data_IF_481826289057
#
_entry.id   IF_481826289057
#
_cell.length_a   1.000
_cell.length_b   1.000
_cell.length_c   1.000
_cell.angle_alpha   90.00
_cell.angle_beta   90.00
_cell.angle_gamma   90.00
#
_symmetry.space_group_name_H-M   'P 1'
#
loop_
_entity.id
_entity.type
_entity.pdbx_description
1 polymer ?
#
# COMPACT_ATOMS: atom_id res chain seq x y z
N UNK A 1 7.62 2.12 30.88
CA UNK A 1 6.62 1.32 29.85
C UNK A 1 7.74 -0.07 29.32
N UNK A 2 6.98 -0.60 29.44
CA UNK A 2 7.70 -2.15 28.97
C UNK A 2 7.04 -2.81 27.53
N UNK A 3 7.11 -3.85 26.83
CA UNK A 3 6.35 -4.52 25.82
C UNK A 3 5.03 -4.62 26.00
N UNK A 4 4.87 -4.85 27.48
CA UNK A 4 3.08 -5.70 27.22
C UNK A 4 2.19 -4.47 27.92
N UNK A 5 3.20 -3.09 28.57
CA UNK A 5 2.46 -2.20 28.48
C UNK A 5 1.73 -1.52 26.71
N UNK A 6 3.05 -1.59 26.06
CA UNK A 6 3.07 -1.19 24.65
C UNK A 6 1.97 -1.85 24.31
N UNK A 7 1.80 -3.45 23.92
CA UNK A 7 1.09 -4.50 23.48
C UNK A 7 -0.87 -3.81 23.64
N UNK A 8 -0.77 -3.56 24.93
CA UNK A 8 -1.80 -3.81 25.57
C UNK A 8 -2.75 -2.39 25.62
N UNK A 9 -1.81 -1.02 25.01
CA UNK A 9 -2.20 0.01 24.93
C UNK A 9 -2.38 0.36 22.91
N UNK A 10 -1.95 -0.44 22.42
CA UNK A 10 -1.86 -0.33 21.35
C UNK A 10 -3.48 -1.14 20.71
N UNK A 11 -3.48 -2.54 21.58
CA UNK A 11 -5.12 -3.27 21.27
C UNK A 11 -5.74 -2.96 21.60
N UNK A 12 -6.31 -1.38 23.10
CA UNK A 12 -6.91 -1.09 22.97
C UNK A 12 -7.25 0.12 22.42
N UNK A 13 -6.56 0.74 21.76
CA UNK A 13 -6.56 1.89 21.08
C UNK A 13 -7.37 1.18 19.40
N UNK A 14 -6.66 0.06 18.83
CA UNK A 14 -7.31 -0.48 17.78
C UNK A 14 -8.60 -1.04 18.06
N UNK A 15 -9.63 -1.63 19.02
CA UNK A 15 -10.56 -2.17 19.81
C UNK A 15 -11.90 -1.19 20.08
N UNK A 16 -11.18 0.51 20.71
CA UNK A 16 -12.08 1.47 20.87
C UNK A 16 -12.97 0.84 22.21
N UNK A 17 -12.16 -0.11 22.79
CA UNK A 17 -13.15 -0.70 24.04
C UNK A 17 -11.95 -1.35 24.53
N UNK A 18 -11.91 -1.33 25.59
CA UNK A 18 -10.55 -2.30 26.65
C UNK A 18 -11.80 -3.62 26.92
N UNK A 19 -13.12 -3.52 27.00
CA UNK A 19 -13.76 -5.09 26.92
C UNK A 19 -13.48 -5.98 25.88
N UNK A 20 -13.14 -5.11 24.68
CA UNK A 20 -13.02 -6.55 23.33
C UNK A 20 -11.67 -6.48 22.97
N UNK A 21 -10.78 -5.42 23.62
CA UNK A 21 -8.78 -5.72 23.53
C UNK A 21 -9.06 -6.57 24.74
N UNK A 22 -9.08 -7.17 25.71
CA UNK A 22 -9.41 -8.06 27.06
C UNK A 22 -9.53 -9.18 25.75
N UNK A 23 -10.66 -9.26 25.27
CA UNK A 23 -10.42 -10.86 24.72
C UNK A 23 -9.76 -11.12 23.64
N UNK A 24 -9.39 -10.28 22.95
CA UNK A 24 -8.30 -9.96 22.02
C UNK A 24 -7.03 -10.41 22.48
N UNK A 25 -6.84 -10.33 23.70
CA UNK A 25 -5.73 -10.43 24.37
C UNK A 25 -5.54 -11.55 25.54
N UNK A 26 -6.43 -12.44 25.66
CA UNK A 26 -6.84 -13.15 26.27
C UNK A 26 -6.19 -12.94 27.73
N UNK A 27 -7.08 -11.74 27.93
CA UNK A 27 -6.74 -11.55 29.96
C UNK A 27 -8.04 -10.57 30.21
N UNK A 28 -8.36 -10.92 31.84
CA UNK A 28 -9.46 -10.85 32.21
C UNK A 28 -9.78 -8.59 32.13
N UNK A 29 -10.78 -8.49 31.85
CA UNK A 29 -11.04 -6.62 31.63
C UNK A 29 -10.73 -6.04 32.99
N UNK A 30 -10.86 -6.58 34.17
CA UNK A 30 -10.58 -6.17 35.53
C UNK A 30 -8.57 -5.50 35.02
N UNK A 31 -7.87 -6.58 35.02
CA UNK A 31 -6.70 -6.68 35.17
C UNK A 31 -6.45 -5.68 33.88
N UNK A 32 -6.77 -5.94 33.06
CA UNK A 32 -6.34 -5.02 31.80
C UNK A 32 -6.65 -3.27 31.80
N UNK A 33 -7.74 -2.83 32.61
CA UNK A 33 -8.09 -1.97 33.12
C UNK A 33 -7.28 -1.75 34.52
N UNK A 34 -6.90 -2.42 35.21
CA UNK A 34 -5.92 -1.87 36.51
C UNK A 34 -4.61 -1.57 35.76
N UNK A 35 -4.26 -2.33 35.00
CA UNK A 35 -2.57 -2.15 33.97
C UNK A 35 -2.99 -0.76 33.50
N UNK A 36 -3.90 -0.29 32.83
CA UNK A 36 -4.22 0.97 32.32
C UNK A 36 -4.56 2.12 33.41
N UNK A 37 -4.98 2.08 34.22
CA UNK A 37 -5.12 3.02 35.64
C UNK A 37 -3.41 3.14 36.39
N UNK A 38 -2.93 2.21 36.48
CA UNK A 38 -1.65 2.20 36.72
C UNK A 38 -0.61 3.16 35.96
N UNK A 39 -0.45 2.84 34.71
CA UNK A 39 0.63 3.14 33.74
C UNK A 39 -0.32 4.78 33.78
N UNK A 40 -1.22 5.31 33.51
CA UNK A 40 -1.96 6.56 33.15
C UNK A 40 -1.04 7.71 35.14
N UNK A 41 -0.97 6.62 36.12
CA UNK A 41 -1.10 7.03 37.37
C UNK A 41 1.08 7.14 37.25
N UNK A 42 1.22 6.11 36.34
CA UNK A 42 2.91 6.48 36.19
C UNK A 42 3.53 7.62 35.28
N UNK A 43 2.44 7.70 34.33
CA UNK A 43 2.45 8.91 33.46
C UNK A 43 2.21 10.55 33.84
N UNK A 44 1.51 10.24 35.04
CA UNK A 44 1.00 11.84 35.37
C UNK A 44 -0.61 12.12 33.99
N UNK A 45 -0.63 11.30 33.72
CA UNK A 45 -1.73 11.95 32.43
C UNK A 45 -2.73 10.95 32.16
N UNK A 46 -3.68 11.36 31.21
CA UNK A 46 -4.55 10.02 31.30
C UNK A 46 -4.15 9.73 29.41
N UNK A 47 -4.24 8.25 29.31
CA UNK A 47 -3.83 7.80 27.54
C UNK A 47 -4.80 7.50 26.80
N UNK A 48 -6.01 7.61 27.65
CA UNK A 48 -7.88 7.44 26.88
C UNK A 48 -8.40 8.50 27.20
N UNK A 49 -9.25 8.71 26.63
CA UNK A 49 -10.61 9.84 26.84
C UNK A 49 -12.03 8.68 27.26
N UNK A 50 -11.92 8.36 28.50
CA UNK A 50 -13.10 7.59 28.96
C UNK A 50 -14.47 8.29 28.49
N UNK A 51 -14.88 9.65 28.42
CA UNK A 51 -15.91 9.96 28.03
C UNK A 51 -16.54 9.59 26.62
N UNK A 52 -15.77 9.01 25.87
CA UNK A 52 -16.20 8.91 24.66
C UNK A 52 -16.42 7.17 24.53
N UNK A 53 -17.29 6.94 23.25
CA UNK A 53 -17.84 5.45 23.04
C UNK A 53 -17.62 5.79 20.87
N UNK A 54 -16.69 5.29 20.84
CA UNK A 54 -15.86 4.29 20.61
C UNK A 54 -14.59 4.53 21.99
N UNK A 55 -13.70 4.44 22.59
CA UNK A 55 -12.87 4.66 23.60
C UNK A 55 -11.95 5.47 22.25
N UNK A 56 -11.01 6.72 22.80
CA UNK A 56 -10.22 7.17 22.05
C UNK A 56 -8.98 7.58 22.78
N UNK A 57 -7.53 7.87 21.83
CA UNK A 57 -6.65 8.29 22.65
C UNK A 57 -6.55 9.72 23.19
N UNK A 58 -6.31 10.33 24.22
CA UNK A 58 -5.74 11.72 24.57
C UNK A 58 -4.59 11.54 23.55
N UNK A 59 -4.35 13.61 23.66
CA UNK A 59 -2.80 13.61 23.00
C UNK A 59 -1.75 13.27 23.53
N UNK A 60 -2.09 12.44 25.05
CA UNK A 60 -1.01 12.17 25.39
C UNK A 60 -0.42 10.85 25.04
N UNK A 61 -1.81 10.12 24.91
CA UNK A 61 -2.41 8.56 24.34
C UNK A 61 -2.06 8.51 23.29
N UNK A 62 -1.86 9.51 21.85
CA UNK A 62 -1.42 9.39 20.94
C UNK A 62 0.51 9.38 20.67
N UNK A 63 0.97 10.12 21.78
CA UNK A 63 2.61 10.33 22.05
C UNK A 63 2.78 9.05 22.51
N UNK A 64 2.28 8.19 23.63
CA UNK A 64 2.58 6.98 23.87
C UNK A 64 2.33 6.06 23.16
N UNK A 65 1.44 5.56 22.41
CA UNK A 65 1.31 4.61 21.11
C UNK A 65 2.23 4.70 20.27
N UNK A 66 2.73 6.32 19.57
CA UNK A 66 3.64 6.06 18.72
C UNK A 66 4.93 5.70 19.24
N UNK A 67 5.66 5.79 20.28
CA UNK A 67 6.38 5.30 21.23
C UNK A 67 6.57 3.66 21.66
N UNK A 68 4.94 3.39 21.53
CA UNK A 68 4.78 1.59 22.11
C UNK A 68 5.11 1.07 20.55
N UNK A 69 4.45 1.83 19.20
CA UNK A 69 4.59 1.00 18.28
C UNK A 69 6.63 0.61 18.11
N UNK A 70 6.86 1.68 17.95
CA UNK A 70 8.23 2.03 17.59
C UNK A 70 9.07 0.59 18.56
N UNK A 71 8.84 0.80 20.10
CA UNK A 71 9.50 -0.31 21.05
C UNK A 71 8.75 -1.76 20.46
N UNK A 72 7.55 -2.01 20.15
CA UNK A 72 7.15 -3.20 19.41
C UNK A 72 7.94 -3.84 18.45
N UNK A 73 8.15 -3.10 17.35
CA UNK A 73 9.00 -3.01 16.46
C UNK A 73 10.37 -3.19 16.31
N UNK A 74 11.37 -2.53 17.43
CA UNK A 74 12.62 -2.48 17.97
C UNK A 74 12.52 -4.44 18.08
N UNK A 75 11.55 -4.90 18.94
CA UNK A 75 11.24 -5.95 19.57
C UNK A 75 11.31 -7.29 18.59
N UNK A 76 10.22 -6.69 17.50
CA UNK A 76 10.16 -8.17 16.60
C UNK A 76 11.28 -8.03 15.70
N UNK A 77 12.12 -6.77 15.38
CA UNK A 77 13.36 -6.96 14.66
C UNK A 77 14.50 -7.87 15.74
N UNK A 78 14.48 -7.97 16.30
CA UNK A 78 15.63 -8.63 17.40
C UNK A 78 15.37 -10.05 17.27
N UNK A 79 13.95 -10.78 17.50
CA UNK A 79 13.58 -11.74 17.37
C UNK A 79 13.38 -12.01 15.89
N UNK A 80 13.71 -11.19 14.88
CA UNK A 80 14.12 -11.80 13.73
C UNK A 80 15.67 -12.01 13.52
N UNK A 81 16.78 -11.24 13.87
CA UNK A 81 17.66 -11.44 14.03
C UNK A 81 18.03 -12.33 14.62
N UNK A 82 17.67 -12.97 15.61
CA UNK A 82 18.25 -14.05 16.40
C UNK A 82 17.61 -15.54 16.12
N UNK A 83 16.76 -15.33 14.74
CA UNK A 83 15.73 -16.77 14.43
C UNK A 83 16.96 -16.74 13.27
N UNK A 84 17.57 -15.47 12.45
CA UNK A 84 18.31 -15.90 11.30
C UNK A 84 19.17 -16.24 12.11
N UNK A 85 20.02 -15.75 12.95
CA UNK A 85 21.28 -16.45 13.75
C UNK A 85 21.78 -17.73 14.21
N UNK A 86 20.12 -18.60 14.54
CA UNK A 86 20.22 -19.89 14.61
C UNK A 86 20.02 -20.65 12.86
N UNK A 87 20.09 -20.08 11.96
CA UNK A 87 20.01 -20.32 10.62
C UNK A 87 18.83 -21.22 10.61
N UNK A 88 17.85 -20.52 11.05
CA UNK A 88 16.28 -21.44 11.19
C UNK A 88 15.34 -21.65 9.32
N UNK A 89 16.05 -19.84 8.61
CA UNK A 89 15.19 -19.65 7.68
C UNK A 89 13.93 -19.97 7.90
N UNK A 90 13.30 -19.43 8.97
CA UNK A 90 11.83 -19.48 9.20
C UNK A 90 11.78 -18.02 10.00
N UNK A 91 10.43 -17.54 9.83
CA UNK A 91 10.07 -16.10 9.45
C UNK A 91 8.61 -15.87 9.22
N UNK A 92 8.17 -14.38 9.39
CA UNK A 92 6.99 -13.35 9.11
C UNK A 92 7.51 -12.53 8.31
N UNK A 93 7.01 -12.81 6.60
CA UNK A 93 7.00 -11.17 6.33
C UNK A 93 6.24 -10.71 6.17
N UNK A 94 5.59 -9.68 7.14
CA UNK A 94 5.11 -8.55 6.73
C UNK A 94 4.87 -7.24 5.69
N UNK A 95 3.94 -7.97 4.39
CA UNK A 95 4.31 -7.38 3.28
C UNK A 95 3.24 -6.24 3.03
N UNK A 96 3.14 -5.03 2.65
CA UNK A 96 2.43 -4.14 2.32
C UNK A 96 1.83 -3.84 0.44
N UNK A 97 1.20 -3.87 0.09
CA UNK A 97 0.84 -4.15 -1.18
C UNK A 97 -0.55 -3.58 -1.67
N UNK A 98 -0.15 -2.95 -2.97
CA UNK A 98 -1.70 -2.32 -3.21
C UNK A 98 -2.70 -4.27 -3.78
N UNK A 99 -4.29 -4.04 -3.57
CA UNK A 99 -5.09 -5.39 -4.05
C UNK A 99 -4.40 -5.82 -5.57
N UNK A 100 -4.33 -5.05 -6.29
CA UNK A 100 -4.46 -5.21 -8.12
C UNK A 100 -2.73 -5.48 -7.93
N UNK A 101 -1.92 -4.62 -7.65
CA UNK A 101 -0.74 -5.31 -7.39
C UNK A 101 -0.22 -6.42 -7.20
N UNK A 102 -0.88 -7.33 -5.76
CA UNK A 102 -0.93 -8.20 -5.03
C UNK A 102 -1.63 -9.42 -5.94
N UNK A 103 -2.52 -9.19 -6.86
CA UNK A 103 -2.90 -10.14 -7.75
C UNK A 103 -1.92 -10.29 -9.12
N UNK A 104 -1.31 -9.18 -9.18
CA UNK A 104 -0.16 -9.45 -10.72
C UNK A 104 0.95 -10.07 -9.88
N UNK A 105 1.31 -9.97 -8.70
CA UNK A 105 2.62 -9.70 -8.44
C UNK A 105 2.74 -11.05 -7.39
N UNK A 106 1.94 -11.40 -6.75
CA UNK A 106 1.98 -12.46 -5.43
C UNK A 106 1.61 -14.21 -6.06
N UNK A 107 1.13 -14.18 -7.30
CA UNK A 107 0.68 -15.83 -8.24
C UNK A 107 2.15 -15.70 -8.91
N UNK A 108 3.16 -15.07 -9.45
CA UNK A 108 4.42 -15.28 -10.07
C UNK A 108 5.40 -15.63 -8.48
N UNK A 109 5.60 -14.39 -8.03
CA UNK A 109 6.52 -14.44 -7.08
C UNK A 109 6.75 -14.95 -6.05
N UNK A 110 5.49 -15.42 -5.39
CA UNK A 110 5.23 -16.61 -3.94
C UNK A 110 5.54 -17.89 -4.06
N UNK A 111 5.79 -18.73 -5.67
CA UNK A 111 6.03 -19.78 -5.44
C UNK A 111 7.68 -20.22 -5.88
N UNK A 112 8.01 -18.98 -6.12
CA UNK A 112 10.04 -18.91 -6.52
C UNK A 112 9.98 -18.71 -4.98
N UNK A 113 9.64 -17.96 -4.31
CA UNK A 113 9.87 -17.41 -3.04
C UNK A 113 9.96 -18.63 -1.55
N UNK A 114 8.90 -19.37 -1.91
CA UNK A 114 8.51 -20.36 -1.08
C UNK A 114 9.42 -22.01 -1.57
N UNK A 115 9.90 -21.73 -2.46
CA UNK A 115 10.91 -22.73 -3.12
C UNK A 115 12.63 -22.62 -1.91
N UNK A 116 12.38 -21.43 -2.02
CA UNK A 116 13.76 -21.09 -1.91
C UNK A 116 13.43 -20.96 0.39
N UNK A 117 12.35 -20.29 0.54
CA UNK A 117 11.76 -19.90 2.04
C UNK A 117 10.79 -20.55 2.26
N UNK A 118 10.53 -22.04 2.69
CA UNK A 118 9.97 -23.10 3.08
C UNK A 118 9.43 -22.49 4.59
N UNK A 119 9.92 -22.23 5.32
CA UNK A 119 9.57 -22.00 6.36
C UNK A 119 8.88 -20.30 6.64
N UNK A 120 9.20 -19.98 5.88
CA UNK A 120 8.62 -18.28 6.27
C UNK A 120 7.35 -18.15 5.66
N UNK A 121 6.74 -17.51 6.57
CA UNK A 121 5.28 -16.99 6.32
C UNK A 121 4.92 -15.80 5.72
N UNK A 122 4.18 -15.25 4.48
CA UNK A 122 4.21 -13.61 4.27
C UNK A 122 2.76 -13.89 4.61
N UNK A 123 2.69 -12.54 5.49
CA UNK A 123 1.07 -11.73 5.66
C UNK A 123 1.09 -10.69 4.61
N UNK A 124 0.10 -10.57 3.84
CA UNK A 124 -0.44 -9.62 3.30
C UNK A 124 -1.42 -8.25 3.99
N UNK A 125 -0.76 -7.10 3.56
CA UNK A 125 -1.60 -5.96 4.22
C UNK A 125 -1.89 -5.05 2.88
N UNK A 126 -3.24 -4.84 2.31
CA UNK A 126 -3.86 -4.64 1.24
C UNK A 126 -3.89 -2.99 1.20
N UNK A 127 -3.27 -1.90 1.29
CA UNK A 127 -3.86 -0.79 1.02
C UNK A 127 -3.16 -0.02 0.10
N UNK A 128 -3.70 1.38 0.02
CA UNK A 128 -3.14 2.40 -1.30
C UNK A 128 -1.70 2.73 -0.53
N UNK A 129 -0.71 3.33 -1.59
CA UNK A 129 0.70 3.86 -0.96
C UNK A 129 1.03 4.53 0.32
N UNK A 130 -0.03 5.57 -0.16
CA UNK A 130 0.32 6.58 1.29
C UNK A 130 0.03 6.12 2.72
N UNK A 131 -0.81 5.12 2.64
CA UNK A 131 -0.89 4.11 3.58
C UNK A 131 0.15 3.27 3.85
N UNK A 132 0.48 2.34 3.00
CA UNK A 132 2.10 1.50 3.30
C UNK A 132 2.83 2.35 3.52
N UNK A 133 3.50 3.76 3.18
CA UNK A 133 4.61 4.19 3.76
C UNK A 133 4.36 4.81 5.71
N UNK A 134 2.71 4.97 5.92
CA UNK A 134 2.90 4.98 7.54
C UNK A 134 3.07 3.61 8.06
N UNK A 135 2.23 2.94 7.57
CA UNK A 135 2.45 1.61 8.46
C UNK A 135 3.59 1.24 8.45
N UNK A 136 4.38 1.00 7.30
CA UNK A 136 6.12 0.99 7.44
C UNK A 136 6.59 1.59 8.45
N UNK A 137 6.81 2.79 8.69
CA UNK A 137 7.26 3.66 9.77
C UNK A 137 6.91 3.40 10.77
N UNK A 138 5.73 2.52 11.23
CA UNK A 138 5.07 2.40 12.50
C UNK A 138 5.55 1.02 12.60
N UNK A 139 6.19 0.36 11.50
CA UNK A 139 6.86 -1.10 12.03
C UNK A 139 5.87 -2.16 11.86
N UNK A 140 4.25 -1.68 11.83
CA UNK A 140 3.56 -2.54 11.34
C UNK A 140 3.52 -3.57 10.22
N UNK A 141 4.44 -3.13 9.27
CA UNK A 141 4.87 -4.41 7.92
C UNK A 141 6.20 -4.06 7.95
N UNK A 142 7.01 -5.16 7.20
CA UNK A 142 8.29 -4.35 7.28
C UNK A 142 8.91 -4.48 5.78
N UNK A 143 8.20 -4.34 4.70
CA UNK A 143 8.54 -4.59 4.05
C UNK A 143 6.89 -3.55 2.85
N UNK A 144 7.42 -2.69 1.98
CA UNK A 144 6.01 -2.31 1.44
C UNK A 144 6.71 -2.21 -0.16
N UNK A 145 5.72 -2.84 -1.00
CA UNK A 145 5.77 -2.98 -2.49
C UNK A 145 4.67 -1.65 -3.18
N UNK A 146 5.60 -0.49 -3.24
CA UNK A 146 4.66 0.83 -3.39
C UNK A 146 4.65 1.53 -4.58
N UNK A 147 4.14 2.06 -5.44
CA UNK A 147 4.25 3.09 -6.37
C UNK A 147 4.58 4.55 -5.73
N UNK A 148 5.58 5.15 -5.70
CA UNK A 148 5.30 6.47 -4.98
C UNK A 148 6.31 7.76 -6.00
N UNK A 149 5.30 8.95 -5.79
CA UNK A 149 6.17 9.54 -6.60
C UNK A 149 7.36 10.55 -5.45
N UNK A 150 7.09 10.90 -4.21
CA UNK A 150 8.23 11.06 -3.33
C UNK A 150 8.99 10.13 -2.82
N UNK A 151 9.99 10.49 -2.07
CA UNK A 151 10.82 9.83 -0.98
C UNK A 151 11.08 10.34 0.40
N UNK A 152 10.74 9.46 1.41
CA UNK A 152 10.83 9.78 2.77
C UNK A 152 12.43 9.85 3.35
N UNK A 153 12.95 10.41 4.03
CA UNK A 153 14.62 10.06 4.55
C UNK A 153 14.44 8.86 5.56
N UNK A 154 13.79 8.63 5.83
CA UNK A 154 13.47 7.27 7.24
C UNK A 154 13.27 6.13 6.51
N UNK A 155 13.05 5.65 4.77
CA UNK A 155 12.83 4.72 4.33
C UNK A 155 14.17 4.32 3.44
N UNK A 156 14.42 3.32 2.87
CA UNK A 156 14.97 3.04 1.81
C UNK A 156 14.04 2.55 0.75
N UNK A 157 14.58 2.51 -0.44
CA UNK A 157 14.13 2.98 -1.49
C UNK A 157 14.75 1.91 -3.20
N UNK A 158 14.41 0.48 -3.30
CA UNK A 158 15.18 -0.45 -4.25
C UNK A 158 13.91 -0.17 -5.16
N UNK A 159 14.37 0.23 -6.26
CA UNK A 159 13.42 0.57 -7.99
C UNK A 159 12.91 -0.97 -8.42
N UNK A 160 12.03 -1.18 -8.37
CA UNK A 160 11.73 -2.84 -9.07
C UNK A 160 11.33 -2.52 -10.65
N UNK A 161 10.31 -1.65 -10.43
CA UNK A 161 9.50 -0.98 -12.16
C UNK A 161 9.32 0.22 -12.68
N UNK A 162 10.02 0.77 -13.78
CA UNK A 162 9.46 1.70 -14.08
C UNK A 162 7.96 1.44 -15.23
N UNK A 163 6.89 2.33 -14.16
CA UNK A 163 5.30 2.10 -15.15
C UNK A 163 5.08 3.25 -15.84
N UNK A 164 4.76 3.03 -17.34
CA UNK A 164 3.87 4.46 -17.93
C UNK A 164 2.80 4.37 -17.84
N UNK A 165 2.21 5.60 -17.24
CA UNK A 165 1.00 6.41 -17.68
C UNK A 165 0.37 6.64 -18.78
N UNK A 166 -0.45 6.29 -19.50
CA UNK A 166 -1.69 6.74 -20.28
C UNK A 166 -3.04 6.24 -19.48
N UNK A 167 -3.51 5.92 -20.76
CA UNK A 167 -5.62 6.77 -20.94
C UNK A 167 -5.76 5.53 -21.31
N UNK A 168 -6.46 4.46 -20.59
CA UNK A 168 -7.63 3.75 -20.72
C UNK A 168 -8.83 4.24 -21.48
N UNK A 169 -9.47 3.55 -22.35
CA UNK A 169 -10.24 4.61 -23.39
C UNK A 169 -11.41 3.39 -23.38
N UNK A 170 -12.57 3.35 -23.50
CA UNK A 170 -13.32 2.85 -23.71
C UNK A 170 -13.81 2.89 -25.37
N UNK A 171 -14.45 1.58 -25.86
CA UNK A 171 -14.17 2.05 -27.41
C UNK A 171 -15.34 3.31 -28.01
N UNK A 172 -16.08 3.98 -27.09
CA UNK A 172 -17.19 4.95 -27.46
C UNK A 172 -16.99 6.15 -27.05
N UNK A 173 -15.93 6.11 -26.79
CA UNK A 173 -15.34 7.65 -26.30
C UNK A 173 -14.75 7.89 -27.89
N UNK A 174 -14.61 9.39 -27.54
CA UNK A 174 -14.37 9.88 -28.88
C UNK A 174 -12.82 9.93 -29.49
N UNK A 175 -12.31 9.70 -27.90
CA UNK A 175 -10.86 9.63 -28.21
C UNK A 175 -10.55 8.19 -28.92
N UNK A 176 -11.23 7.28 -28.56
CA UNK A 176 -10.84 5.78 -29.21
C UNK A 176 -12.09 5.77 -30.51
N UNK A 177 -12.79 6.66 -30.69
CA UNK A 177 -13.18 6.35 -32.60
C UNK A 177 -12.04 7.63 -33.29
N UNK A 178 -11.61 8.49 -32.77
CA UNK A 178 -10.22 9.47 -33.43
C UNK A 178 -9.09 8.82 -33.56
N UNK A 179 -8.69 8.22 -32.78
CA UNK A 179 -7.15 7.62 -32.48
C UNK A 179 -6.71 5.93 -32.89
N UNK A 180 -5.44 5.86 -32.94
CA UNK A 180 -5.16 4.04 -33.01
C UNK A 180 -5.01 3.85 -31.44
N UNK A 181 -5.65 2.73 -31.41
CA UNK A 181 -4.40 2.21 -29.85
C UNK A 181 -3.13 2.22 -30.05
N UNK A 182 -2.29 2.49 -28.91
CA UNK A 182 -0.91 2.92 -28.83
C UNK A 182 -0.59 4.14 -28.95
N UNK A 183 -1.68 4.98 -29.84
CA UNK A 183 -1.03 6.27 -30.20
C UNK A 183 -0.63 7.42 -28.41
N UNK A 184 0.58 8.14 -28.68
CA UNK A 184 0.64 9.01 -27.54
C UNK A 184 0.05 10.24 -27.86
N UNK A 185 -0.79 10.46 -26.78
CA UNK A 185 -1.79 11.21 -26.45
C UNK A 185 -1.27 12.60 -25.81
N UNK A 186 -1.41 13.85 -26.20
CA UNK A 186 -1.71 14.56 -24.53
C UNK A 186 -2.59 14.71 -23.80
N UNK A 187 -3.16 14.76 -22.59
CA UNK A 187 -4.16 14.80 -21.57
C UNK A 187 -5.24 15.87 -22.19
N UNK A 188 -4.89 16.75 -22.76
CA UNK A 188 -5.96 17.77 -23.60
C UNK A 188 -7.09 17.03 -24.61
N UNK A 189 -6.53 15.82 -24.90
CA UNK A 189 -7.76 14.83 -25.73
C UNK A 189 -8.68 14.13 -25.17
N UNK A 190 -8.76 14.00 -23.42
CA UNK A 190 -9.57 13.52 -22.77
C UNK A 190 -10.15 14.71 -21.94
N UNK A 191 -9.77 15.69 -21.82
CA UNK A 191 -10.36 16.65 -21.34
C UNK A 191 -11.97 16.99 -21.09
N UNK A 192 -12.41 16.97 -22.21
CA UNK A 192 -14.15 16.30 -22.61
C UNK A 192 -14.81 15.01 -22.62
N UNK A 193 -13.98 14.16 -21.81
CA UNK A 193 -14.00 12.78 -21.90
C UNK A 193 -15.14 12.46 -20.53
N UNK A 194 -15.76 11.86 -20.43
CA UNK A 194 -16.29 11.46 -18.72
C UNK A 194 -15.22 10.07 -18.30
N UNK A 195 -14.44 10.72 -17.10
CA UNK A 195 -13.43 10.12 -16.34
C UNK A 195 -13.82 9.44 -15.06
N UNK A 196 -13.52 8.01 -15.30
CA UNK A 196 -13.22 7.24 -13.94
C UNK A 196 -11.99 7.26 -13.20
N UNK A 197 -12.34 7.54 -11.76
CA UNK A 197 -11.50 8.24 -11.31
C UNK A 197 -10.95 7.40 -9.69
N UNK A 198 -9.87 7.11 -9.24
CA UNK A 198 -9.69 6.43 -7.64
C UNK A 198 -9.92 7.20 -6.94
N UNK A 199 -9.84 7.06 -5.32
CA UNK A 199 -10.75 8.09 -4.76
C UNK A 199 -8.68 8.47 -3.95
N UNK A 200 -9.04 9.28 -3.27
CA UNK A 200 -7.39 10.46 -2.56
C UNK A 200 -6.83 9.36 -1.70
N UNK A 201 -6.03 9.39 -2.12
CA UNK A 201 -4.52 8.48 -1.12
C UNK A 201 -4.17 7.41 -2.73
N UNK A 202 -4.49 7.04 -3.09
CA UNK A 202 -4.22 6.25 -4.61
C UNK A 202 -3.15 6.85 -5.36
N UNK A 203 -1.98 6.85 -5.68
CA UNK A 203 -0.69 7.05 -6.44
C UNK A 203 -1.43 7.21 -8.10
N UNK A 204 -2.10 6.85 -8.76
CA UNK A 204 -2.78 6.81 -9.91
C UNK A 204 -3.51 8.38 -9.89
N UNK A 205 -4.31 8.05 -8.63
CA UNK A 205 -5.03 10.04 -8.11
C UNK A 205 -4.68 10.97 -8.28
N UNK A 206 -3.51 10.72 -7.17
CA UNK A 206 -2.62 11.92 -7.56
C UNK A 206 -1.71 12.49 -8.30
N UNK A 207 -1.35 11.46 -9.41
CA UNK A 207 -0.99 11.80 -10.80
C UNK A 207 -2.05 12.15 -11.79
N UNK A 208 -3.41 11.75 -11.54
CA UNK A 208 -4.28 12.42 -12.23
C UNK A 208 -4.21 13.42 -11.98
N UNK A 209 -4.61 14.12 -10.33
CA UNK A 209 -5.21 15.34 -9.79
C UNK A 209 -4.04 16.54 -10.21
N UNK A 210 -2.62 16.11 -10.38
CA UNK A 210 -1.58 16.89 -10.66
C UNK A 210 -1.54 17.24 -12.19
N UNK A 211 -2.01 16.50 -13.21
CA UNK A 211 -2.22 16.67 -14.36
C UNK A 211 -3.07 17.29 -14.84
N UNK A 212 -4.29 17.32 -14.13
CA UNK A 212 -5.36 18.45 -14.67
C UNK A 212 -5.21 19.70 -14.29
N UNK A 213 -4.56 19.59 -13.18
CA UNK A 213 -4.43 20.65 -12.33
C UNK A 213 -3.02 21.36 -13.12
N UNK A 214 -1.96 21.08 -13.45
CA UNK A 214 -1.42 21.74 -14.81
C UNK A 214 -1.94 22.30 -16.05
N UNK A 215 -2.99 22.05 -16.36
CA UNK A 215 -3.88 22.16 -17.66
C UNK A 215 -4.51 23.44 -16.81
N UNK A 216 -5.05 23.64 -15.67
CA UNK A 216 -5.87 24.52 -14.87
C UNK A 216 -7.29 24.35 -15.73
N UNK A 217 -7.41 22.65 -15.99
CA UNK A 217 -8.75 21.38 -15.94
C UNK A 217 -9.49 21.51 -14.36
N UNK A 218 -11.14 21.01 -14.63
CA UNK A 218 -11.13 20.11 -13.70
C UNK A 218 -11.57 18.56 -14.16
N UNK A 219 -11.57 17.48 -14.36
CA UNK A 219 -12.12 16.30 -14.98
C UNK A 219 -13.83 16.66 -14.69
N UNK A 220 -13.88 15.72 -15.96
CA UNK A 220 -15.25 15.18 -15.56
C UNK A 220 -16.02 13.74 -14.91
N UNK A 221 -15.77 13.92 -13.67
CA UNK A 221 -15.44 12.52 -12.98
C UNK A 221 -17.19 12.41 -13.19
N UNK A 222 -17.20 11.19 -13.28
CA UNK A 222 -18.38 10.47 -13.48
C UNK A 222 -18.42 9.01 -12.38
N UNK A 223 -17.56 8.81 -11.79
CA UNK A 223 -17.50 7.61 -10.48
C UNK A 223 -16.02 7.76 -10.13
N UNK A 224 -15.88 7.39 -8.56
CA UNK A 224 -14.89 7.87 -7.99
C UNK A 224 -15.21 6.45 -7.10
N UNK A 225 -14.25 5.23 -6.68
CA UNK A 225 -13.52 3.73 -6.10
C UNK A 225 -12.55 3.92 -5.94
N UNK A 226 -12.59 3.10 -4.96
CA UNK A 226 -11.21 2.32 -4.05
C UNK A 226 -10.78 0.99 -5.14
N UNK A 227 -11.50 0.24 -5.84
CA UNK A 227 -11.26 -0.68 -6.54
C UNK A 227 -10.99 -0.31 -7.96
N UNK A 228 -9.62 -0.16 -8.31
CA UNK A 228 -8.96 0.16 -10.06
C UNK A 228 -9.51 -0.61 -10.36
N UNK A 229 -9.84 -2.33 -10.67
CA UNK A 229 -10.53 -3.48 -11.44
C UNK A 229 -11.98 -2.48 -11.34
N UNK A 230 -12.73 -1.93 -10.69
CA UNK A 230 -14.37 -1.61 -10.84
C UNK A 230 -13.98 -0.24 -11.46
N UNK A 231 -13.10 0.43 -11.37
CA UNK A 231 -12.93 1.45 -12.52
C UNK A 231 -12.41 1.27 -13.74
N UNK A 232 -11.51 0.45 -13.93
CA UNK A 232 -11.33 0.07 -15.49
C UNK A 232 -12.27 -0.78 -16.08
N UNK A 233 -13.32 -1.64 -15.40
CA UNK A 233 -14.34 -2.09 -16.16
C UNK A 233 -15.38 -1.38 -16.47
N UNK A 234 -15.38 -0.29 -15.53
CA UNK A 234 -16.67 0.65 -15.87
C UNK A 234 -16.17 1.77 -16.72
N UNK A 235 -15.11 2.17 -16.86
CA UNK A 235 -14.46 2.89 -18.39
C UNK A 235 -14.75 2.30 -19.43
N UNK A 236 -14.07 0.68 -19.21
CA UNK A 236 -14.37 0.02 -20.79
C UNK A 236 -15.89 -0.02 -21.18
N UNK A 237 -17.06 -0.25 -20.71
CA UNK A 237 -17.90 -0.58 -20.39
C UNK A 237 -19.44 0.52 -20.79
N UNK A 238 -18.70 1.59 -19.60
CA UNK A 238 -19.74 2.98 -19.70
C UNK A 238 -19.46 4.06 -20.65
N UNK A 239 -18.12 3.46 -21.61
CA UNK A 239 -17.23 4.39 -22.72
C UNK A 239 -16.95 5.77 -22.25
N UNK A 240 -15.80 5.39 -20.91
CA UNK A 240 -15.67 6.21 -20.18
C UNK A 240 -13.64 6.39 -20.29
N UNK A 241 -13.21 7.57 -20.09
CA UNK A 241 -11.39 7.40 -19.92
C UNK A 241 -11.44 6.98 -18.36
N UNK A 242 -9.87 6.44 -17.99
CA UNK A 242 -9.62 6.30 -16.96
C UNK A 242 -7.99 6.30 -17.19
N UNK A 243 -7.30 7.35 -16.15
CA UNK A 243 -5.77 7.26 -16.12
C UNK A 243 -5.15 6.29 -15.58
N UNK A 244 -4.26 5.26 -15.89
CA UNK A 244 -4.19 4.34 -14.92
C UNK A 244 -2.89 4.14 -15.70
N UNK A 245 -1.93 3.03 -15.27
CA UNK A 245 -0.28 2.57 -15.72
C UNK A 245 -0.65 1.06 -16.68
N UNK A 246 0.28 1.32 -17.75
CA UNK A 246 0.10 0.03 -18.74
C UNK A 246 0.17 -1.18 -18.20
N UNK A 247 0.88 -1.34 -17.50
CA UNK A 247 0.61 -2.44 -16.60
C UNK A 247 -0.54 -3.12 -16.32
N UNK A 248 -1.75 -2.35 -15.94
CA UNK A 248 -3.02 -3.06 -15.71
C UNK A 248 -3.48 -3.10 -17.39
N UNK A 249 -2.94 -3.07 -18.00
CA UNK A 249 -3.70 -3.43 -19.05
C UNK A 249 -3.44 -4.75 -19.59
N UNK A 250 -4.36 -5.33 -19.80
CA UNK A 250 -4.60 -7.01 -19.96
C UNK A 250 -5.43 -7.40 -21.50
N UNK A 251 -5.46 -8.89 -21.57
CA UNK A 251 -6.52 -9.59 -22.50
C UNK A 251 -7.91 -8.82 -22.47
N UNK A 252 -8.16 -8.81 -20.61
CA UNK A 252 -9.55 -8.87 -20.99
C UNK A 252 -10.07 -7.04 -21.16
N UNK A 253 -9.15 -6.28 -21.13
CA UNK A 253 -8.81 -4.27 -21.79
C UNK A 253 -9.28 -4.59 -23.52
N UNK A 254 -8.41 -5.20 -23.97
CA UNK A 254 -8.02 -5.29 -25.33
C UNK A 254 -9.61 -6.51 -26.16
N UNK A 255 -9.84 -7.31 -25.28
CA UNK A 255 -11.48 -7.93 -25.89
C UNK A 255 -12.68 -7.30 -25.70
N UNK A 256 -12.29 -6.48 -24.98
CA UNK A 256 -13.86 -5.44 -24.82
C UNK A 256 -13.70 -4.17 -25.61
N UNK A 257 -12.48 -4.53 -26.61
CA UNK A 257 -12.06 -3.03 -27.54
C UNK A 257 -11.76 -1.64 -26.87
N UNK A 258 -11.26 -1.80 -25.20
CA UNK A 258 -10.80 -0.87 -24.88
C UNK A 258 -9.36 -0.58 -25.90
N UNK A 259 -8.89 0.77 -25.74
CA UNK A 259 -7.65 1.30 -26.51
C UNK A 259 -7.34 2.17 -25.22
N UNK A 260 -5.60 1.54 -25.14
CA UNK A 260 -4.34 2.30 -24.04
C UNK A 260 -3.85 3.36 -25.20
N UNK A 261 -3.62 4.41 -24.69
CA UNK A 261 -2.71 5.82 -25.16
C UNK A 261 -1.76 6.52 -24.29
N UNK A 262 -0.96 5.91 -24.49
CA UNK A 262 0.86 6.35 -23.68
C UNK A 262 0.39 7.96 -23.46
N UNK A 263 0.51 8.72 -22.45
CA UNK A 263 0.49 10.14 -22.28
C UNK A 263 1.79 10.95 -23.17
N UNK A 264 1.37 11.71 -24.06
CA UNK A 264 2.69 12.24 -24.68
C UNK A 264 3.18 13.95 -23.78
N UNK A 265 4.61 14.12 -23.37
CA UNK A 265 4.65 15.30 -22.71
C UNK A 265 4.55 15.32 -21.13
N UNK A 266 4.88 14.45 -20.54
CA UNK A 266 4.43 13.69 -19.30
C UNK A 266 5.87 13.03 -19.43
N UNK A 267 7.04 13.09 -18.26
CA UNK A 267 8.06 12.38 -18.04
C UNK A 267 7.22 11.15 -17.04
N UNK A 268 5.85 10.58 -17.50
CA UNK A 268 4.87 9.92 -16.99
C UNK A 268 5.57 8.47 -16.61
N UNK A 269 7.02 8.47 -15.84
CA UNK A 269 7.48 7.35 -15.30
C UNK A 269 6.91 6.70 -13.79
N UNK A 270 5.80 6.26 -13.25
CA UNK A 270 5.35 5.61 -11.88
C UNK A 270 6.80 4.41 -11.76
N UNK A 271 6.86 5.35 -10.56
CA UNK A 271 8.20 3.99 -9.98
C UNK A 271 7.70 3.44 -8.90
N UNK A 272 7.64 1.92 -9.52
CA UNK A 272 7.32 1.12 -8.29
C UNK A 272 8.69 0.39 -7.20
N UNK A 273 8.56 0.71 -6.08
CA UNK A 273 9.92 0.51 -5.35
C UNK A 273 9.37 -1.09 -3.95
N UNK A 274 10.69 -1.25 -3.66
CA UNK A 274 10.09 -2.63 -2.56
C UNK A 274 10.97 -1.05 -1.53
N UNK A 275 10.01 -0.93 -0.78
CA UNK A 275 10.25 0.54 0.20
C UNK A 275 10.69 -0.22 1.92
N UNK A 276 11.60 -0.32 2.55
CA UNK A 276 11.34 -0.75 3.74
C UNK A 276 12.50 0.52 4.83
N UNK A 277 12.57 0.30 6.00
CA UNK A 277 12.88 1.43 6.89
C UNK A 277 14.81 1.13 7.15
N UNK A 278 15.18 2.25 6.86
CA UNK A 278 16.52 2.24 6.31
C UNK A 278 17.88 1.98 7.57
N UNK A 279 16.89 2.37 8.82
CA UNK A 279 18.74 2.30 9.88
C UNK A 279 17.90 0.77 10.37
N UNK A 280 16.91 -0.21 10.00
CA UNK A 280 16.88 -1.25 10.35
C UNK A 280 17.31 -2.49 10.18
N UNK A 281 17.55 -3.42 10.79
CA UNK A 281 18.18 -4.80 9.85
C UNK A 281 17.13 -5.49 8.96
N UNK A 282 17.33 -5.63 7.87
CA UNK A 282 17.12 -6.09 6.90
C UNK A 282 17.00 -8.00 6.98
N UNK A 283 16.46 -8.93 7.40
CA UNK A 283 16.27 -10.01 7.07
C UNK A 283 17.11 -10.84 5.78
N UNK A 284 17.85 -12.06 5.69
CA UNK A 284 18.07 -12.14 4.40
C UNK A 284 16.81 -12.74 3.31
N UNK A 285 15.84 -13.02 3.94
CA UNK A 285 14.57 -13.79 3.14
C UNK A 285 13.96 -12.50 2.29
N UNK A 286 14.09 -11.27 3.33
CA UNK A 286 13.61 -9.98 2.43
C UNK A 286 13.98 -9.86 1.44
N UNK A 287 15.45 -9.51 1.73
CA UNK A 287 16.75 -9.17 0.56
C UNK A 287 16.32 -9.91 -0.66
N UNK A 288 16.23 -11.33 -0.56
CA UNK A 288 15.50 -12.04 -1.81
C UNK A 288 14.31 -12.21 -2.04
N UNK A 289 13.12 -11.99 -1.30
CA UNK A 289 12.68 -11.22 -2.15
C UNK A 289 12.43 -10.25 -2.96
N UNK A 290 12.75 -9.19 -2.30
CA UNK A 290 12.71 -8.12 -3.62
C UNK A 290 13.96 -8.72 -4.75
N UNK A 291 14.88 -8.98 -4.98
CA UNK A 291 15.44 -9.60 -5.61
C UNK A 291 14.37 -10.48 -6.42
N UNK A 292 14.10 -11.71 -6.17
CA UNK A 292 12.86 -12.64 -6.43
C UNK A 292 12.27 -12.11 -7.28
N UNK A 293 11.61 -10.97 -6.54
CA UNK A 293 10.02 -10.05 -6.80
C UNK A 293 11.26 -8.98 -8.68
N UNK A 294 11.96 -8.52 -8.56
CA UNK A 294 12.31 -7.39 -9.18
C UNK A 294 13.08 -8.74 -10.55
N UNK A 295 13.59 -9.84 -10.08
CA UNK A 295 13.63 -10.45 -11.55
C UNK A 295 12.82 -11.01 -12.36
N UNK A 296 11.96 -11.35 -11.40
CA UNK A 296 10.08 -12.59 -11.95
C UNK A 296 9.73 -10.93 -12.87
N UNK A 297 9.40 -9.91 -12.79
CA UNK A 297 8.76 -8.61 -12.96
C UNK A 297 9.42 -8.39 -14.24
N UNK A 298 11.06 -8.14 -14.08
CA UNK A 298 11.70 -8.07 -15.66
C UNK A 298 11.23 -9.18 -16.58
N UNK A 299 11.36 -9.85 -15.74
CA UNK A 299 11.44 -11.34 -17.03
C UNK A 299 10.30 -11.22 -17.60
N UNK A 300 8.71 -10.91 -17.03
CA UNK A 300 7.36 -10.86 -17.42
C UNK A 300 6.92 -9.68 -18.44
N UNK A 301 7.97 -8.43 -18.38
CA UNK A 301 8.08 -7.58 -19.61
C UNK A 301 8.46 -7.71 -20.56
N UNK A 302 9.63 -8.75 -20.74
CA UNK A 302 10.04 -8.98 -21.83
C UNK A 302 9.30 -9.96 -22.38
N UNK A 303 8.24 -10.61 -22.30
CA UNK A 303 7.32 -11.53 -22.61
C UNK A 303 5.94 -11.18 -23.19
N UNK A 304 5.86 -9.25 -22.83
CA UNK A 304 4.47 -8.71 -23.06
C UNK A 304 4.92 -8.60 -24.63
N UNK A 305 3.88 -8.58 -25.49
CA UNK A 305 3.87 -8.25 -26.44
C UNK A 305 4.14 -6.95 -27.21
#
# INVERSE_FOLDING_TARGET
MNLKQAQYVKTIAECGSITAAAKKLFVSQPSLSQMLRQLEQETGLPIFDRSTTPLRLTYAGEKYLHAAERMLAANAELESQLREIRQEHAGRLRLGISITRAMQVMPLVLPVFQQQYPNVTLELTEKGSAHLEELLRMGNIDLALAALESTSPSLAYELIEKETIGILAGRDTAVARQYASGTALPLEAVCRERIVCLTKGHSSRIIQDKLFRRLGMAPNVILETDALEVGRRVALEAGCCMILPSIYIDDYCYQRRGAFYPLKDYESHRHFYACYRKDEFVPRYVRDFIQITTQVLAKQQRERP
#
